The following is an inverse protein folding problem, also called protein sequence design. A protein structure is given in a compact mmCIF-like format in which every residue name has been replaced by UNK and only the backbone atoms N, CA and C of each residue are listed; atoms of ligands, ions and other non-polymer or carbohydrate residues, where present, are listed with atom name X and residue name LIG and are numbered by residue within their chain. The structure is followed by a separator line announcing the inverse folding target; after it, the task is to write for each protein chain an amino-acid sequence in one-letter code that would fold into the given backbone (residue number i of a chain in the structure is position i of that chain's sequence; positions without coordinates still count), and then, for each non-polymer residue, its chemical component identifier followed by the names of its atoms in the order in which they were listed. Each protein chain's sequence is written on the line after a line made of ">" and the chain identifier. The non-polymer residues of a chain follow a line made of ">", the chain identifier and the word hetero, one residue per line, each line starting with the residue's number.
data_IF_967827648871
#
_entry.id   IF_967827648871
#
_cell.length_a   1.000
_cell.length_b   1.000
_cell.length_c   1.000
_cell.angle_alpha   90.00
_cell.angle_beta   90.00
_cell.angle_gamma   90.00
#
_symmetry.space_group_name_H-M   'P 1'
#
loop_
_entity.id
_entity.type
_entity.pdbx_description
1 polymer ?
#
# COMPACT_ATOMS: atom_id res chain seq x y z
N UNK A 1 2.39 -21.15 7.45
CA UNK A 1 2.04 -20.19 6.01
C UNK A 1 1.58 -18.77 6.58
N UNK A 2 2.68 -17.71 6.28
CA UNK A 2 2.71 -16.82 6.66
C UNK A 2 1.92 -15.95 6.33
N UNK A 3 1.24 -14.73 7.18
CA UNK A 3 0.34 -14.35 7.42
C UNK A 3 0.32 -12.94 7.03
N UNK A 4 -0.11 -11.87 6.23
CA UNK A 4 0.07 -11.08 5.54
C UNK A 4 -0.99 -9.93 5.59
N UNK A 5 -1.09 -8.73 5.83
CA UNK A 5 -2.16 -7.62 5.97
C UNK A 5 -1.77 -6.82 4.61
N UNK A 6 -2.57 -6.38 4.04
CA UNK A 6 -2.80 -5.48 2.65
C UNK A 6 -3.53 -3.78 2.86
N UNK A 7 -2.84 -3.00 3.66
CA UNK A 7 -3.70 -2.30 4.66
C UNK A 7 -3.90 -1.13 3.27
N UNK A 8 -4.71 -0.39 3.11
CA UNK A 8 -4.77 0.27 2.43
C UNK A 8 -5.81 1.69 2.43
N UNK A 9 -5.60 2.68 2.26
CA UNK A 9 -6.74 4.40 2.19
C UNK A 9 -6.82 4.88 0.37
N UNK A 10 -7.98 4.71 0.01
CA UNK A 10 -8.20 4.67 -1.09
C UNK A 10 -9.42 5.83 -1.54
N UNK A 11 -9.42 7.29 -2.07
CA UNK A 11 -10.39 7.95 -1.84
C UNK A 11 -11.23 8.12 -2.62
N UNK A 12 -10.87 7.59 -3.90
CA UNK A 12 -11.39 7.20 -5.53
C UNK A 12 -11.44 5.89 -6.20
N UNK A 13 -10.75 4.71 -4.91
CA UNK A 13 -10.80 3.61 -5.60
C UNK A 13 -9.94 3.03 -6.79
N UNK A 14 -8.68 4.29 -6.67
CA UNK A 14 -7.57 3.63 -7.51
C UNK A 14 -6.59 2.53 -6.75
N UNK A 15 -6.32 3.10 -5.43
CA UNK A 15 -5.60 2.23 -4.28
C UNK A 15 -6.57 0.85 -4.42
N UNK A 16 -7.38 0.80 -3.94
CA UNK A 16 -8.48 -0.01 -3.76
C UNK A 16 -8.34 -1.39 -4.58
N UNK A 17 -8.05 -1.17 -5.84
CA UNK A 17 -7.71 -2.05 -7.09
C UNK A 17 -6.11 -2.39 -6.75
N UNK A 18 -5.21 -1.48 -6.70
CA UNK A 18 -3.76 -1.84 -6.66
C UNK A 18 -4.21 -3.17 -5.33
N UNK A 19 -4.36 -2.83 -3.86
CA UNK A 19 -4.43 -3.30 -2.50
C UNK A 19 -5.00 -4.52 -2.97
N UNK A 20 -5.94 -4.99 -4.22
CA UNK A 20 -6.70 -6.12 -4.36
C UNK A 20 -5.87 -6.99 -5.15
N UNK A 21 -5.55 -6.43 -6.52
CA UNK A 21 -4.23 -7.23 -7.15
C UNK A 21 -2.77 -7.28 -6.29
N UNK A 22 -2.55 -6.37 -5.11
CA UNK A 22 -1.32 -7.13 -4.00
C UNK A 22 -1.88 -8.59 -3.36
N UNK A 23 -3.02 -8.44 -3.07
CA UNK A 23 -3.59 -9.66 -2.34
C UNK A 23 -3.62 -10.92 -2.80
N UNK A 24 -4.46 -10.85 -4.06
CA UNK A 24 -4.37 -11.80 -5.12
C UNK A 24 -2.83 -12.20 -5.33
N UNK A 25 -1.50 -11.74 -5.67
CA UNK A 25 -0.26 -12.02 -5.99
C UNK A 25 0.12 -12.35 -4.49
N UNK A 26 -0.03 -12.25 -3.52
CA UNK A 26 0.24 -12.47 -2.24
C UNK A 26 0.22 -13.99 -1.97
N UNK A 27 -1.76 -13.77 -2.48
CA UNK A 27 -1.97 -15.84 -2.21
C UNK A 27 -1.57 -16.47 -2.83
N UNK A 28 -1.14 -16.12 -4.06
CA UNK A 28 -0.36 -17.06 -5.43
C UNK A 28 1.17 -17.18 -4.56
N UNK A 29 1.91 -16.58 -3.96
CA UNK A 29 2.77 -16.70 -3.56
C UNK A 29 2.64 -17.23 -2.15
N UNK A 30 1.58 -17.92 -1.57
CA UNK A 30 1.46 -19.05 -0.49
C UNK A 30 1.23 -18.34 0.61
N UNK A 31 0.63 -16.91 0.75
CA UNK A 31 0.21 -16.33 2.17
C UNK A 31 -1.17 -16.77 2.24
N UNK A 32 -1.38 -16.24 3.80
CA UNK A 32 -2.72 -16.18 4.18
C UNK A 32 -2.73 -14.40 4.38
N UNK A 33 -3.71 -13.98 3.45
CA UNK A 33 -4.10 -12.98 3.09
C UNK A 33 -5.30 -12.17 3.84
N UNK A 34 -5.32 -11.23 4.89
CA UNK A 34 -6.15 -10.03 4.98
C UNK A 34 -5.74 -8.73 4.45
N UNK A 35 -7.15 -8.27 3.98
CA UNK A 35 -7.03 -6.78 2.68
C UNK A 35 -8.16 -5.80 4.51
N UNK A 36 -7.34 -5.05 4.32
CA UNK A 36 -8.27 -4.05 5.34
C UNK A 36 -7.85 -2.60 4.77
N UNK A 37 -8.89 -1.54 5.36
CA UNK A 37 -8.82 0.12 4.56
C UNK A 37 -8.49 0.38 6.27
N UNK A 38 -8.16 2.04 5.94
CA UNK A 38 -8.22 2.90 7.16
C UNK A 38 -9.37 3.63 7.24
N UNK A 39 -9.64 4.26 8.09
CA UNK A 39 -10.65 4.42 8.02
C UNK A 39 -10.95 6.41 7.82
N UNK A 40 -11.47 6.49 7.01
CA UNK A 40 -12.34 7.63 6.27
C UNK A 40 -12.35 8.84 7.75
N UNK A 41 -11.43 9.77 7.78
CA UNK A 41 -11.58 11.26 8.73
C UNK A 41 -12.49 12.43 8.33
N UNK A 42 -12.50 12.15 7.15
CA UNK A 42 -13.44 13.94 6.64
C UNK A 42 -14.73 13.25 7.01
N UNK A 43 -15.81 14.18 7.21
CA UNK A 43 -17.32 14.12 7.06
C UNK A 43 -17.80 13.26 6.38
N UNK A 44 -19.01 12.19 6.04
CA UNK A 44 -19.30 11.79 5.20
C UNK A 44 -19.97 12.61 4.02
N UNK A 45 -20.82 13.75 4.74
CA UNK A 45 -21.66 14.38 3.77
C UNK A 45 -19.98 15.43 2.63
N UNK A 46 -18.91 15.58 3.35
CA UNK A 46 -17.96 16.29 2.80
C UNK A 46 -17.49 15.24 1.88
N UNK A 47 -17.08 13.94 1.92
CA UNK A 47 -16.76 12.80 1.30
C UNK A 47 -17.49 12.45 0.33
N UNK A 48 -19.15 12.98 0.39
CA UNK A 48 -19.76 12.51 -0.73
C UNK A 48 -19.66 13.67 -1.90
N UNK A 49 -19.87 14.54 -0.90
CA UNK A 49 -19.94 16.30 -2.11
C UNK A 49 -18.11 16.11 -2.58
N UNK A 50 -17.41 15.72 -3.08
CA UNK A 50 -15.91 15.39 -3.14
C UNK A 50 -16.13 14.10 -4.02
N UNK A 51 -16.63 13.25 -4.25
CA UNK A 51 -17.07 12.11 -4.59
C UNK A 51 -16.10 11.05 -4.36
N UNK A 52 -15.99 11.05 -3.31
CA UNK A 52 -14.93 9.94 -2.61
C UNK A 52 -15.96 8.47 -2.96
N UNK A 53 -15.01 7.38 -2.92
CA UNK A 53 -15.85 6.08 -3.00
C UNK A 53 -15.48 5.74 -1.54
N UNK A 54 -16.69 5.44 -0.79
CA UNK A 54 -16.77 5.37 0.46
C UNK A 54 -17.81 3.69 0.60
N UNK A 55 -17.94 3.60 -0.23
CA UNK A 55 -18.88 2.02 -0.04
C UNK A 55 -18.08 0.86 -0.31
N UNK A 56 -16.32 0.80 0.49
CA UNK A 56 -15.78 -0.18 0.07
C UNK A 56 -15.60 -1.33 0.76
N UNK A 57 -15.40 -2.80 0.14
CA UNK A 57 -15.56 -3.72 0.56
C UNK A 57 -15.08 -3.99 1.88
N UNK A 58 -13.72 -4.00 1.76
CA UNK A 58 -12.67 -4.15 2.85
C UNK A 58 -12.87 -3.17 4.27
N UNK A 59 -13.07 -4.58 5.05
CA UNK A 59 -13.34 -3.64 6.35
C UNK A 59 -12.71 -2.74 7.33
N UNK A 60 -12.54 -1.99 7.81
CA UNK A 60 -11.72 -0.95 8.65
C UNK A 60 -10.98 -1.39 9.79
N UNK A 61 -9.20 -1.71 9.50
CA UNK A 61 -8.36 -2.13 10.50
C UNK A 61 -8.07 -1.42 11.46
N UNK A 62 -7.86 -1.95 12.27
CA UNK A 62 -7.31 -1.58 14.22
C UNK A 62 -5.96 -1.15 14.24
N UNK A 63 -5.40 0.02 14.77
CA UNK A 63 -4.27 -0.29 14.42
C UNK A 63 -3.06 -1.28 15.67
N UNK A 64 -4.00 -1.77 16.59
CA UNK A 64 -3.27 -2.96 17.44
C UNK A 64 -3.49 -4.31 16.74
N UNK A 65 -3.91 -4.59 15.61
CA UNK A 65 -3.90 -5.90 14.91
C UNK A 65 -2.63 -5.99 14.29
N UNK A 66 -2.46 -4.75 13.64
CA UNK A 66 -0.55 -5.12 12.85
C UNK A 66 0.18 -5.87 13.44
N UNK A 67 0.03 -6.18 14.78
CA UNK A 67 1.39 -7.07 15.38
C UNK A 67 0.44 -8.31 14.86
N UNK A 68 -0.72 -8.78 14.17
CA UNK A 68 -0.93 -10.07 14.53
C UNK A 68 -0.20 -10.73 12.86
N UNK A 69 0.30 -10.10 12.36
CA UNK A 69 0.74 -10.05 10.74
C UNK A 69 2.19 -10.58 10.51
N UNK A 70 2.78 -11.12 9.91
CA UNK A 70 4.31 -11.32 9.32
C UNK A 70 4.67 -10.38 8.48
N UNK A 71 4.13 -10.20 7.62
CA UNK A 71 4.14 -9.31 6.66
C UNK A 71 2.38 -8.15 6.62
N UNK A 72 3.21 -6.50 6.23
CA UNK A 72 2.26 -5.47 5.89
C UNK A 72 2.58 -4.90 4.52
N UNK A 73 1.38 -4.89 4.10
CA UNK A 73 1.29 -3.68 2.49
C UNK A 73 1.03 -2.56 2.35
N UNK A 74 1.51 -1.63 2.95
CA UNK A 74 0.84 -0.02 2.88
C UNK A 74 0.25 0.47 1.63
N UNK A 75 -0.83 0.56 1.14
CA UNK A 75 -1.71 1.04 0.14
C UNK A 75 -1.67 2.55 0.29
N UNK A 76 -1.81 3.84 -0.41
CA UNK A 76 -1.98 4.75 -0.09
C UNK A 76 -1.74 5.99 -1.18
N UNK A 77 -2.82 6.78 -0.91
CA UNK A 77 -2.95 8.29 -2.03
C UNK A 77 -1.70 8.94 -1.50
N UNK A 78 -1.19 10.05 -2.64
CA UNK A 78 -0.01 11.05 -2.57
C UNK A 78 -0.98 12.06 -1.81
N UNK A 79 -0.45 12.66 -1.05
CA UNK A 79 -0.82 14.06 -0.53
C UNK A 79 0.49 15.24 -0.38
N UNK A 80 0.76 15.73 -1.55
CA UNK A 80 2.11 16.71 -1.33
C UNK A 80 3.22 16.11 -1.29
N UNK A 81 3.28 14.70 -2.24
CA UNK A 81 4.51 14.01 -1.74
C UNK A 81 4.63 12.94 -0.53
N UNK A 82 3.80 12.67 0.44
CA UNK A 82 3.66 12.27 1.51
C UNK A 82 2.47 11.26 1.53
N UNK A 83 2.22 9.89 2.50
CA UNK A 83 0.80 9.31 2.25
C UNK A 83 -0.15 10.50 2.82
N UNK A 84 -1.27 10.15 2.39
CA UNK A 84 -2.88 10.52 2.87
C UNK A 84 -3.02 10.84 4.58
N UNK A 85 -3.28 12.15 4.70
CA UNK A 85 -3.58 11.87 6.13
C UNK A 85 -4.44 10.97 6.95
N UNK A 86 -5.64 10.11 6.57
CA UNK A 86 -6.07 9.27 7.23
C UNK A 86 -5.35 7.99 7.23
N UNK A 87 -4.31 7.43 6.46
CA UNK A 87 -3.45 6.37 6.45
C UNK A 87 -2.15 6.98 7.89
N UNK A 88 -1.79 8.48 7.74
CA UNK A 88 -0.79 9.20 8.53
C UNK A 88 -0.88 8.71 10.47
N UNK A 89 -2.90 9.44 9.94
CA UNK A 89 -4.05 9.23 12.00
C UNK A 89 -3.66 7.91 12.12
N UNK A 90 -4.05 6.73 11.17
CA UNK A 90 -3.81 5.24 11.92
C UNK A 90 -2.32 4.96 12.05
N UNK A 91 -1.47 5.53 11.38
CA UNK A 91 0.15 4.95 11.81
C UNK A 91 0.60 5.48 13.22
N UNK A 92 -0.14 6.49 13.26
CA UNK A 92 0.19 7.64 14.36
C UNK A 92 -0.14 7.29 15.96
N UNK A 93 -1.26 6.30 15.89
CA UNK A 93 -2.24 5.47 17.11
C UNK A 93 -1.31 4.17 17.08
N UNK A 94 -0.14 3.77 16.36
CA UNK A 94 0.63 2.73 16.52
C UNK A 94 1.72 3.08 17.88
N UNK A 95 2.12 3.80 18.67
CA UNK A 95 2.89 4.43 19.53
C UNK A 95 3.18 3.20 20.77
N UNK A 96 1.84 2.70 21.29
CA UNK A 96 2.10 1.39 21.72
C UNK A 96 2.62 0.02 21.20
N UNK A 97 2.39 -0.29 20.12
CA UNK A 97 2.94 -1.43 19.21
C UNK A 97 4.97 -1.01 19.05
N UNK A 98 5.13 0.31 18.93
CA UNK A 98 6.11 0.62 18.93
C UNK A 98 7.02 0.27 20.18
N UNK A 99 6.33 1.16 21.22
CA UNK A 99 6.91 0.83 22.49
C UNK A 99 7.38 -0.33 22.98
N UNK A 100 6.43 -1.37 22.47
CA UNK A 100 6.86 -2.97 22.89
C UNK A 100 7.69 -3.68 21.78
N UNK A 101 8.14 -3.31 21.09
CA UNK A 101 8.91 -3.43 19.59
C UNK A 101 7.98 -4.73 18.94
N UNK A 102 6.67 -4.59 18.66
CA UNK A 102 5.61 -5.53 18.14
C UNK A 102 5.84 -5.60 15.97
N UNK A 103 6.40 -4.61 15.97
CA UNK A 103 6.80 -4.80 14.27
C UNK A 103 7.81 -5.52 13.78
N UNK A 104 9.02 -5.34 15.19
CA UNK A 104 10.67 -5.66 14.59
C UNK A 104 10.37 -6.56 13.81
N UNK A 105 11.47 -7.08 13.07
CA UNK A 105 11.93 -7.96 11.72
C UNK A 105 10.36 -8.31 10.82
N UNK A 106 9.29 -7.87 11.28
CA UNK A 106 8.21 -8.08 10.33
C UNK A 106 8.88 -7.12 8.86
N UNK A 107 8.10 -8.08 7.87
CA UNK A 107 8.24 -7.65 6.60
C UNK A 107 7.04 -6.60 6.12
N UNK A 108 7.59 -5.24 5.49
CA UNK A 108 7.07 -3.68 5.09
C UNK A 108 7.36 -4.04 3.39
N UNK A 109 5.96 -3.43 2.65
CA UNK A 109 6.05 -2.72 1.62
C UNK A 109 4.80 -1.87 1.35
N UNK A 110 5.15 -1.02 0.21
CA UNK A 110 4.36 -0.19 0.11
C UNK A 110 4.29 -0.03 -1.10
N UNK A 111 3.02 1.17 -1.74
CA UNK A 111 2.27 1.11 -3.01
C UNK A 111 1.65 2.69 -2.70
N UNK A 112 1.72 3.58 -4.06
CA UNK A 112 0.92 4.43 -3.86
C UNK A 112 0.49 5.16 -5.36
N UNK A 113 -0.39 5.58 -4.71
CA UNK A 113 -1.21 6.72 -6.18
C UNK A 113 -0.99 7.99 -6.49
N UNK A 114 -0.81 8.68 -7.35
CA UNK A 114 -0.37 10.01 -7.75
C UNK A 114 -1.32 10.55 -8.90
N UNK A 115 -2.41 11.59 -8.49
CA UNK A 115 -2.75 12.91 -9.55
C UNK A 115 -2.43 12.62 -11.38
N UNK A 116 -0.64 12.94 -10.90
CA UNK A 116 0.14 13.14 -11.90
C UNK A 116 1.21 12.13 -11.86
N UNK A 117 2.15 12.10 -13.10
CA UNK A 117 3.49 11.35 -13.35
C UNK A 117 4.56 11.82 -12.37
N UNK A 118 4.17 13.45 -12.30
CA UNK A 118 5.52 13.72 -11.10
C UNK A 118 5.55 14.17 -10.12
N UNK A 119 4.36 13.41 -9.48
CA UNK A 119 3.72 13.75 -8.14
C UNK A 119 3.99 14.01 -7.24
N UNK A 120 5.18 13.29 -6.90
CA UNK A 120 5.96 12.95 -5.55
C UNK A 120 5.38 11.86 -4.65
N UNK A 121 5.09 10.39 -6.41
CA UNK A 121 4.54 9.05 -5.93
C UNK A 121 6.17 8.40 -5.17
N UNK A 122 7.46 8.46 -5.77
CA UNK A 122 8.21 8.33 -5.18
C UNK A 122 8.92 8.89 -3.51
N UNK A 123 8.55 10.00 -3.43
CA UNK A 123 8.49 10.15 -2.10
C UNK A 123 7.66 9.78 -1.31
N UNK A 124 6.72 9.68 -1.65
CA UNK A 124 5.59 9.05 -0.17
C UNK A 124 5.82 7.62 -0.25
N UNK A 125 6.14 6.89 -1.16
CA UNK A 125 7.11 5.66 -0.92
C UNK A 125 7.96 5.63 0.10
N UNK A 126 9.00 6.30 -0.44
CA UNK A 126 10.12 6.44 0.77
C UNK A 126 9.90 7.10 2.31
N UNK A 127 8.85 8.15 2.46
CA UNK A 127 8.56 8.58 3.43
C UNK A 127 7.99 7.65 4.26
N UNK A 128 6.56 7.16 3.73
CA UNK A 128 6.47 5.87 4.49
C UNK A 128 6.57 4.60 5.00
N UNK A 129 7.90 4.66 3.73
CA UNK A 129 9.03 2.99 4.18
C UNK A 129 9.69 3.41 5.83
N UNK A 130 10.36 4.69 5.37
CA UNK A 130 10.80 5.16 6.70
C UNK A 130 9.76 5.02 8.35
N UNK A 131 8.85 5.05 8.33
CA UNK A 131 7.68 5.06 9.70
C UNK A 131 7.47 3.72 9.77
N UNK A 132 8.02 2.59 8.67
CA UNK A 132 7.79 1.34 8.92
C UNK A 132 9.18 0.99 9.67
N UNK A 133 10.23 1.35 8.70
CA UNK A 133 11.34 1.22 9.68
C UNK A 133 11.61 1.83 10.93
N UNK A 134 11.18 3.03 11.48
CA UNK A 134 11.02 3.20 13.05
C UNK A 134 10.75 2.23 13.57
N UNK A 135 9.46 1.65 13.04
CA UNK A 135 9.05 0.15 14.32
C UNK A 135 10.13 -1.20 13.69
N UNK A 136 11.06 -1.26 12.89
CA UNK A 136 12.05 -1.93 13.19
C UNK A 136 11.61 -3.28 11.79
N UNK A 137 10.74 -2.77 10.55
CA UNK A 137 10.26 -3.62 9.99
C UNK A 137 11.45 -3.78 8.77
N UNK A 138 11.06 -4.60 8.26
CA UNK A 138 12.34 -4.97 6.99
C UNK A 138 11.75 -4.94 5.56
N UNK A 139 12.19 -3.48 5.11
CA UNK A 139 11.46 -3.31 3.59
C UNK A 139 12.31 -3.73 2.65
N UNK A 140 10.43 -4.45 1.53
CA UNK A 140 11.24 -5.06 0.74
C UNK A 140 10.25 -4.84 -0.74
N UNK A 141 10.87 -4.01 -1.23
CA UNK A 141 10.76 -3.10 -2.70
C UNK A 141 10.05 -3.97 -3.82
N UNK A 142 9.72 -3.67 -4.69
CA UNK A 142 9.15 -3.64 -6.22
C UNK A 142 10.57 -4.08 -6.81
N UNK A 143 11.65 -3.41 -6.61
CA UNK A 143 12.92 -3.53 -7.06
C UNK A 143 12.62 -3.79 -9.00
N UNK A 144 14.01 -3.50 -9.65
CA UNK A 144 13.79 -3.81 -11.04
C UNK A 144 13.68 -5.46 -11.46
N UNK A 145 13.62 -5.95 -10.34
CA UNK A 145 13.04 -7.39 -11.36
C UNK A 145 11.65 -7.41 -11.63
N UNK A 146 10.85 -6.35 -11.70
CA UNK A 146 9.60 -6.47 -12.08
C UNK A 146 10.22 -5.23 -13.70
N UNK A 147 10.49 -5.97 -14.65
CA UNK A 147 10.71 -5.59 -15.67
C UNK A 147 10.35 -4.24 -16.36
N UNK A 148 8.57 -4.86 -16.24
CA UNK A 148 7.73 -4.14 -17.16
C UNK A 148 7.58 -2.40 -16.75
N UNK A 149 8.16 -2.22 -15.26
CA UNK A 149 7.91 -0.14 -14.84
C UNK A 149 8.93 -0.19 -15.87
N UNK A 150 10.17 -0.32 -16.93
CA UNK A 150 11.35 0.47 -17.57
C UNK A 150 10.67 1.15 -18.31
N UNK A 151 9.64 0.51 -19.23
CA UNK A 151 9.20 1.68 -20.58
C UNK A 151 9.29 2.46 -20.39
N UNK A 152 9.29 3.77 -21.61
CA UNK A 152 8.72 4.93 -21.71
C UNK A 152 7.65 5.64 -22.86
N UNK A 153 7.42 4.45 -23.48
CA UNK A 153 5.94 4.70 -24.38
C UNK A 153 4.82 5.06 -24.08
N UNK A 154 4.19 4.74 -22.91
CA UNK A 154 3.12 5.36 -22.41
C UNK A 154 3.20 5.78 -21.11
N UNK A 155 2.47 6.06 -19.88
CA UNK A 155 2.34 6.52 -18.84
C UNK A 155 2.10 5.68 -18.06
N UNK A 156 3.30 4.94 -17.18
CA UNK A 156 2.98 4.07 -16.08
C UNK A 156 3.38 4.30 -15.06
N UNK A 157 2.86 3.75 -14.06
CA UNK A 157 3.27 2.93 -12.61
C UNK A 157 4.33 2.50 -12.22
N UNK A 158 5.00 2.70 -11.39
CA UNK A 158 6.40 1.65 -10.87
C UNK A 158 7.43 2.54 -10.52
N UNK A 159 8.45 2.31 -9.76
CA UNK A 159 8.97 2.58 -9.04
C UNK A 159 10.26 1.24 -8.01
N UNK A 160 11.58 1.60 -8.07
CA UNK A 160 12.53 0.51 -7.44
C UNK A 160 12.01 0.42 -6.18
N UNK A 161 11.23 1.29 -5.44
CA UNK A 161 10.83 1.42 -3.96
C UNK A 161 9.27 0.63 -3.61
N UNK A 162 8.40 1.05 -4.72
CA UNK A 162 7.31 -0.07 -4.89
C UNK A 162 6.40 0.68 -5.61
N UNK A 163 5.50 -0.32 -5.90
CA UNK A 163 4.37 -0.21 -7.12
C UNK A 163 3.60 1.52 -7.06
N UNK A 164 3.16 1.81 -8.09
CA UNK A 164 2.14 3.17 -8.16
C UNK A 164 1.57 2.69 -9.50
N UNK A 165 0.47 3.96 -9.25
CA UNK A 165 -0.26 4.19 -10.22
C UNK A 165 -0.60 5.79 -10.41
N UNK A 166 -0.83 6.19 -11.68
CA UNK A 166 -1.11 7.68 -12.03
C UNK A 166 -2.61 7.56 -12.07
N UNK A 167 -3.08 8.42 -11.47
CA UNK A 167 -4.58 8.64 -11.68
C UNK A 167 -5.30 9.54 -12.71
N UNK A 168 -4.52 10.65 -12.92
CA UNK A 168 -4.49 11.82 -13.69
C UNK A 168 -5.47 12.95 -12.83
N UNK A 169 -5.76 13.95 -13.28
CA UNK A 169 -5.61 15.31 -12.38
C UNK A 169 -7.28 15.17 -11.89
N UNK A 170 -7.95 14.69 -12.80
CA UNK A 170 -9.29 14.71 -12.29
C UNK A 170 -9.75 12.72 -12.27
N UNK A 171 -8.90 12.11 -11.61
CA UNK A 171 -9.13 11.06 -11.02
C UNK A 171 -9.23 9.95 -12.51
N UNK A 172 -9.79 10.23 -13.37
CA UNK A 172 -10.19 9.81 -14.55
C UNK A 172 -9.62 7.90 -15.02
N UNK A 173 -8.17 8.94 -14.93
CA UNK A 173 -7.65 7.25 -15.22
C UNK A 173 -7.24 5.77 -14.32
N UNK A 174 -8.04 4.94 -14.63
CA UNK A 174 -7.62 3.47 -13.82
C UNK A 174 -6.33 2.86 -14.08
N UNK A 175 -6.53 2.31 -12.84
CA UNK A 175 -4.81 1.27 -12.96
C UNK A 175 -4.72 0.79 -14.14
N UNK A 176 -3.77 1.09 -14.66
CA UNK A 176 -3.24 -0.09 -15.81
C UNK A 176 -3.63 -1.07 -15.78
N UNK A 177 -3.82 -2.36 -16.69
CA UNK A 177 -3.25 -3.87 -16.60
C UNK A 177 -1.83 -4.08 -16.09
N UNK A 178 -0.76 -3.30 -16.57
CA UNK A 178 0.37 -3.21 -15.92
C UNK A 178 1.01 -3.22 -15.02
N UNK A 179 -0.02 -1.80 -14.39
CA UNK A 179 0.30 -1.16 -12.65
C UNK A 179 -0.24 -2.51 -11.86
N UNK A 180 -1.50 -3.26 -12.53
CA UNK A 180 -2.01 -4.53 -11.30
C UNK A 180 -1.61 -5.36 -11.66
N UNK A 181 -0.64 -5.80 -12.54
CA UNK A 181 0.30 -6.86 -12.67
C UNK A 181 1.23 -6.51 -11.73
N UNK A 182 1.95 -5.43 -11.52
CA UNK A 182 3.17 -5.07 -10.81
C UNK A 182 2.67 -4.83 -9.71
N UNK A 183 1.36 -4.67 -8.98
CA UNK A 183 0.78 -4.83 -7.84
C UNK A 183 0.62 -5.90 -7.36
N UNK A 184 0.50 -7.12 -8.33
CA UNK A 184 0.07 -8.65 -8.15
C UNK A 184 1.67 -9.20 -7.72
N UNK A 185 2.83 -9.27 -8.75
CA UNK A 185 4.07 -9.42 -8.84
C UNK A 185 4.41 -8.79 -7.30
N UNK A 186 4.46 -7.45 -6.46
CA UNK A 186 5.01 -7.17 -5.62
C UNK A 186 4.38 -7.35 -4.37
N UNK A 187 3.16 -8.21 -4.32
CA UNK A 187 2.33 -8.94 -3.06
C UNK A 187 2.88 -10.21 -3.59
N UNK A 188 3.08 -10.95 -4.62
CA UNK A 188 3.46 -12.22 -4.55
C UNK A 188 5.36 -12.35 -3.93
N UNK A 189 6.09 -11.73 -4.63
CA UNK A 189 7.11 -11.06 -4.18
C UNK A 189 7.30 -10.94 -2.22
N UNK A 190 6.37 -10.04 -2.14
CA UNK A 190 6.30 -9.85 -0.31
C UNK A 190 6.58 -10.97 0.38
N UNK A 191 5.06 -11.82 -0.33
CA UNK A 191 4.90 -13.30 0.55
C UNK A 191 6.27 -14.59 0.52
N UNK A 192 6.93 -14.42 -0.86
CA UNK A 192 7.95 -15.06 -0.60
C UNK A 192 8.83 -14.73 -0.05
N UNK A 193 9.67 -13.57 0.30
CA UNK A 193 10.77 -13.29 1.03
C UNK A 193 9.92 -12.90 2.85
N UNK A 194 8.93 -13.00 2.92
CA UNK A 194 8.33 -13.31 4.12
C UNK A 194 8.09 -14.90 4.78
N UNK A 195 7.77 -15.62 3.83
CA UNK A 195 8.03 -16.95 4.22
C UNK A 195 9.65 -17.76 4.46
N UNK A 196 10.39 -17.05 3.47
CA UNK A 196 11.73 -17.23 3.76
C UNK A 196 12.64 -16.70 5.07
N UNK A 197 11.63 -15.90 5.74
CA UNK A 197 12.08 -15.41 7.13
C UNK A 197 11.25 -15.82 8.25
N UNK A 198 9.89 -16.58 7.97
CA UNK A 198 9.47 -16.60 8.85
C UNK A 198 7.99 -17.82 8.80
N UNK A 199 9.02 -18.19 7.52
CA UNK A 199 8.29 -20.13 7.38
C UNK A 199 9.12 -20.78 7.95
#
# INVERSE_FOLDING_TARGET
>A
MVKMLVLYYSAYGHMEQMAKAAAEGAREGGAEITLKRVPELVPEEVAKASHYKIDQEAPIATPGELADYDAIIIGTATRYGMMASQMKNFLDQTGGLWAKGALINKVGSVMVSTATQYGGAELALISTQWQMQHHGMIIVPLSYAYREQMGNDVVRGGAPYGMTTTADGDGSRQPSAQELDGARFQGRRVAEITAKLHG
#
